data_IF_632895018467
#
_entry.id   IF_632895018467
#
_cell.length_a   1.000
_cell.length_b   1.000
_cell.length_c   1.000
_cell.angle_alpha   90.00
_cell.angle_beta   90.00
_cell.angle_gamma   90.00
#
_symmetry.space_group_name_H-M   'P 1'
#
loop_
_entity.id
_entity.type
_entity.pdbx_description
1 polymer ?
#
# COMPACT_ATOMS: atom_id res chain seq x y z
N UNK A 1 10.27 0.80 -2.45
CA UNK A 1 10.12 1.90 -3.25
C UNK A 1 9.66 1.85 -4.99
N UNK A 2 10.06 0.40 -5.09
CA UNK A 2 10.18 0.83 -6.74
C UNK A 2 8.50 0.66 -7.24
N UNK A 3 7.67 -0.32 -5.65
CA UNK A 3 6.24 -0.27 -5.86
C UNK A 3 5.30 0.79 -5.78
N UNK A 4 5.66 1.59 -5.14
CA UNK A 4 5.34 2.62 -4.82
C UNK A 4 5.15 3.27 -5.62
N UNK A 5 6.38 3.79 -6.18
CA UNK A 5 6.76 4.54 -7.68
C UNK A 5 5.60 4.07 -8.79
N UNK A 6 5.83 2.85 -9.27
CA UNK A 6 4.69 1.93 -10.14
C UNK A 6 3.03 2.30 -9.79
N UNK A 7 2.86 2.28 -8.27
CA UNK A 7 1.22 2.78 -7.88
C UNK A 7 0.78 4.09 -8.05
N UNK A 8 1.82 4.97 -7.69
CA UNK A 8 1.55 6.10 -8.15
C UNK A 8 1.50 6.60 -9.70
N UNK A 9 2.44 5.97 -10.54
CA UNK A 9 2.22 5.52 -11.75
C UNK A 9 1.08 5.02 -12.05
N UNK A 10 0.46 3.93 -11.80
CA UNK A 10 -0.50 3.41 -12.22
C UNK A 10 -2.06 4.27 -12.02
N UNK A 11 -2.06 5.12 -10.54
CA UNK A 11 -3.01 5.87 -10.10
C UNK A 11 -3.48 7.20 -11.28
N UNK A 12 -1.71 7.67 -11.88
CA UNK A 12 -1.95 8.71 -12.38
C UNK A 12 -2.62 8.57 -13.93
N UNK A 13 -2.24 7.35 -14.44
CA UNK A 13 -2.93 7.26 -15.24
C UNK A 13 -4.19 7.25 -15.42
N UNK A 14 -5.12 6.32 -14.52
CA UNK A 14 -6.14 6.40 -14.19
C UNK A 14 -7.51 7.33 -14.12
N UNK A 15 -6.52 8.21 -13.15
CA UNK A 15 -6.89 9.61 -13.07
C UNK A 15 -7.24 10.61 -14.32
N UNK A 16 -5.78 10.23 -15.14
CA UNK A 16 -5.69 11.01 -16.19
C UNK A 16 -6.34 10.82 -17.47
N UNK A 17 -6.99 9.56 -17.41
CA UNK A 17 -8.09 8.40 -18.33
C UNK A 17 -9.26 9.56 -18.10
N UNK A 18 -9.87 9.08 -16.66
CA UNK A 18 -11.19 10.03 -16.18
C UNK A 18 -11.16 11.59 -16.87
N UNK A 19 -10.12 12.00 -16.43
CA UNK A 19 -10.01 13.84 -17.10
C UNK A 19 -10.23 14.00 -15.11
N UNK A 20 -9.92 13.55 -14.62
CA UNK A 20 -9.58 14.41 -13.24
C UNK A 20 -8.61 15.38 -12.96
N UNK A 21 -9.46 16.25 -12.46
CA UNK A 21 -7.99 17.28 -12.11
C UNK A 21 -7.20 17.42 -11.38
N UNK A 22 -5.81 17.89 -11.64
CA UNK A 22 -5.28 17.61 -10.49
C UNK A 22 -4.41 16.34 -10.36
N UNK A 23 -4.32 15.52 -11.78
CA UNK A 23 -3.70 14.02 -11.54
C UNK A 23 -2.12 14.11 -10.99
N UNK A 24 -1.34 14.59 -10.93
CA UNK A 24 -0.35 15.17 -10.50
C UNK A 24 0.33 15.04 -8.92
N UNK A 25 -0.99 15.97 -8.87
CA UNK A 25 -0.98 16.09 -6.71
C UNK A 25 -1.76 14.46 -6.46
N UNK A 26 -2.38 13.59 -6.83
CA UNK A 26 -3.11 13.25 -6.59
C UNK A 26 -2.45 12.07 -6.51
N UNK A 27 -1.55 11.80 -7.45
CA UNK A 27 -0.30 10.74 -7.77
C UNK A 27 0.80 10.87 -6.77
N UNK A 28 1.23 11.89 -6.65
CA UNK A 28 2.21 12.38 -5.95
C UNK A 28 1.61 12.32 -4.07
N UNK A 29 0.31 12.17 -3.77
CA UNK A 29 0.11 11.81 -2.48
C UNK A 29 -0.62 10.31 -2.65
N UNK A 30 -0.43 9.71 -3.80
CA UNK A 30 -1.09 8.06 -3.57
C UNK A 30 0.51 7.12 -3.65
N UNK A 31 2.06 7.92 -3.58
CA UNK A 31 3.18 7.64 -4.20
C UNK A 31 3.75 7.97 -2.23
N UNK A 32 3.20 9.17 -1.71
CA UNK A 32 3.21 9.62 -0.21
C UNK A 32 3.29 8.26 0.69
N UNK A 33 1.45 7.79 0.28
CA UNK A 33 0.61 7.00 0.80
C UNK A 33 1.45 5.58 0.92
N UNK A 34 1.37 5.08 -0.29
CA UNK A 34 2.44 3.88 -1.14
C UNK A 34 3.67 3.60 -0.30
N UNK A 35 4.50 4.58 0.22
CA UNK A 35 5.62 5.10 0.59
C UNK A 35 5.65 4.51 2.20
N UNK A 36 4.44 5.26 2.56
CA UNK A 36 3.93 5.17 3.85
C UNK A 36 3.15 3.42 4.04
N UNK A 37 3.48 2.64 3.45
CA UNK A 37 2.88 1.54 3.34
C UNK A 37 1.61 1.03 3.59
N UNK A 38 0.94 2.14 3.56
CA UNK A 38 -0.80 2.99 3.75
C UNK A 38 -1.54 2.05 2.28
N UNK A 39 -2.69 2.12 2.40
CA UNK A 39 -3.18 1.55 1.22
C UNK A 39 -3.67 2.68 0.55
N UNK A 40 -3.18 2.27 -1.08
CA UNK A 40 -3.66 3.49 -2.17
C UNK A 40 -5.23 3.87 -2.26
N UNK A 41 -5.79 2.83 -1.59
CA UNK A 41 -7.63 3.10 -1.57
C UNK A 41 -7.54 4.39 -0.66
N UNK A 42 -6.76 4.98 -0.10
CA UNK A 42 -7.47 5.81 0.88
C UNK A 42 -7.23 7.34 -0.49
N UNK A 43 -6.47 7.45 -1.55
CA UNK A 43 -6.34 8.59 -2.38
C UNK A 43 -7.27 7.90 -3.72
N UNK A 44 -7.78 6.75 -4.19
CA UNK A 44 -8.47 6.62 -5.23
C UNK A 44 -10.16 6.33 -4.78
N UNK A 45 -10.30 6.30 -3.74
CA UNK A 45 -11.85 5.81 -3.13
C UNK A 45 -12.77 7.33 -3.47
N UNK A 46 -11.87 8.43 -2.74
CA UNK A 46 -12.65 9.97 -2.65
C UNK A 46 -12.47 10.40 -4.36
N UNK A 47 -11.87 10.19 -4.95
CA UNK A 47 -11.52 10.49 -6.49
C UNK A 47 -12.81 9.60 -7.35
N UNK A 48 -12.71 8.56 -6.82
CA UNK A 48 -14.70 7.96 -7.53
C UNK A 48 -15.49 8.15 -6.87
N UNK A 49 -15.59 8.53 -5.42
CA UNK A 49 -17.15 9.30 -5.27
C UNK A 49 -17.11 10.88 -5.29
N UNK A 50 -16.13 11.13 -5.63
CA UNK A 50 -16.10 12.41 -6.61
C UNK A 50 -16.50 12.65 -7.98
N UNK A 51 -16.23 11.74 -8.84
CA UNK A 51 -17.05 11.23 -10.12
C UNK A 51 -18.25 10.78 -10.22
N UNK A 52 -18.73 10.27 -9.25
CA UNK A 52 -20.13 9.80 -9.37
C UNK A 52 -20.92 11.26 -8.53
N UNK A 53 -20.35 11.97 -7.92
CA UNK A 53 -20.76 13.33 -7.20
C UNK A 53 -21.02 14.34 -8.23
N UNK A 54 -19.94 14.28 -9.53
CA UNK A 54 -20.01 14.91 -10.88
C UNK A 54 -21.13 14.68 -11.97
N UNK A 55 -21.79 13.19 -11.74
CA UNK A 55 -22.87 13.16 -12.48
C UNK A 55 -21.87 12.12 -14.03
N UNK A 56 -21.06 11.92 -13.77
CA UNK A 56 -19.84 11.30 -14.89
C UNK A 56 -19.55 9.64 -14.31
N UNK A 57 -20.77 9.04 -13.84
CA UNK A 57 -21.01 7.46 -13.42
C UNK A 57 -19.86 6.83 -14.55
N UNK A 58 -19.96 6.81 -15.66
CA UNK A 58 -19.07 6.23 -16.92
C UNK A 58 -17.40 5.88 -16.26
N UNK A 59 -16.96 7.24 -15.91
CA UNK A 59 -15.39 7.03 -15.67
C UNK A 59 -15.16 6.69 -14.28
N UNK A 60 -16.41 6.88 -13.43
CA UNK A 60 -16.59 6.52 -11.85
C UNK A 60 -16.26 5.41 -12.15
N UNK A 61 -17.22 4.40 -12.45
CA UNK A 61 -16.95 3.03 -13.08
C UNK A 61 -15.88 2.41 -13.63
N UNK A 62 -15.19 3.19 -14.47
CA UNK A 62 -14.13 3.07 -15.33
C UNK A 62 -12.97 3.48 -13.78
N UNK A 63 -12.53 4.38 -13.30
CA UNK A 63 -11.59 4.42 -12.14
C UNK A 63 -11.63 3.62 -11.08
N UNK A 64 -12.95 3.14 -10.26
CA UNK A 64 -13.39 1.94 -9.68
C UNK A 64 -12.69 0.52 -10.05
N UNK A 65 -13.38 0.36 -11.58
CA UNK A 65 -12.24 -0.85 -11.73
C UNK A 65 -11.16 -1.13 -12.01
N UNK A 66 -10.77 -0.08 -11.98
CA UNK A 66 -9.07 0.49 -12.34
C UNK A 66 -8.54 0.30 -11.28
N UNK A 67 -8.91 1.16 -10.34
CA UNK A 67 -8.68 1.52 -8.81
C UNK A 67 -8.64 -0.41 -7.93
N UNK A 68 -9.63 -0.62 -8.23
CA UNK A 68 -9.50 -1.81 -7.51
C UNK A 68 -8.86 -3.15 -8.61
N UNK A 69 -8.87 -3.28 -9.41
CA UNK A 69 -8.42 -4.17 -10.29
C UNK A 69 -6.51 -4.15 -10.46
N UNK A 70 -6.32 -2.85 -10.93
CA UNK A 70 -4.99 -2.61 -11.16
C UNK A 70 -4.53 -2.09 -10.26
N UNK A 71 -4.55 -1.12 -9.57
CA UNK A 71 -3.66 -0.46 -8.22
C UNK A 71 -4.03 -0.66 -6.96
N UNK A 72 -5.10 -2.05 -6.65
CA UNK A 72 -5.59 -2.57 -5.46
C UNK A 72 -5.03 -3.87 -5.77
N UNK A 73 -4.85 -4.73 -6.97
CA UNK A 73 -3.81 -5.95 -6.90
C UNK A 73 -2.47 -5.45 -7.00
N UNK A 74 -1.80 -4.17 -7.34
CA UNK A 74 -0.63 -4.08 -7.31
C UNK A 74 -0.28 -4.06 -5.68
N UNK A 75 -1.55 -3.35 -5.01
CA UNK A 75 -1.59 -3.12 -3.70
C UNK A 75 -1.13 -4.43 -2.58
N UNK A 76 -2.76 -5.18 -2.86
CA UNK A 76 -2.71 -6.68 -2.02
C UNK A 76 -1.62 -7.43 -2.50
N UNK A 77 -0.84 -7.54 -3.50
CA UNK A 77 0.01 -8.63 -4.10
C UNK A 77 1.52 -8.10 -3.66
N UNK A 78 1.78 -7.07 -4.11
CA UNK A 78 3.30 -6.48 -3.39
C UNK A 78 3.87 -6.64 -2.08
N UNK A 79 2.69 -6.74 -1.09
CA UNK A 79 2.73 -7.07 0.19
C UNK A 79 3.39 -8.79 0.34
N UNK A 80 2.53 -9.80 -0.17
CA UNK A 80 3.29 -11.10 0.01
C UNK A 80 4.07 -11.16 -0.92
N UNK A 81 4.33 -10.67 -2.47
CA UNK A 81 5.36 -11.18 -2.93
C UNK A 81 6.88 -10.60 -2.30
N UNK A 82 6.67 -9.22 -1.68
CA UNK A 82 7.88 -9.15 -0.49
C UNK A 82 7.75 -9.96 0.49
N UNK A 83 7.31 -10.37 1.17
CA UNK A 83 7.16 -11.41 2.45
C UNK A 83 7.92 -12.35 2.23
N UNK A 84 6.94 -13.29 0.92
CA UNK A 84 7.09 -14.35 0.52
C UNK A 84 8.64 -15.04 0.18
N UNK A 85 9.56 -14.29 -0.06
CA UNK A 85 10.65 -14.45 -0.19
C UNK A 85 11.46 -14.06 0.68
N UNK A 86 11.02 -13.72 1.99
CA UNK A 86 11.43 -13.31 2.92
C UNK A 86 11.63 -13.94 4.23
N UNK A 87 10.87 -14.89 4.22
CA UNK A 87 11.68 -16.05 5.43
C UNK A 87 10.33 -16.94 5.88
N UNK A 88 11.24 -18.03 5.87
CA UNK A 88 10.37 -19.31 7.25
C UNK A 88 10.62 -18.05 8.85
N UNK A 89 9.71 -17.25 9.07
CA UNK A 89 9.82 -16.25 10.12
C UNK A 89 9.18 -16.90 11.18
N UNK A 90 9.49 -17.79 12.18
CA UNK A 90 8.37 -17.90 12.99
C UNK A 90 7.90 -17.20 13.12
N UNK A 91 6.02 -18.23 13.21
CA UNK A 91 5.13 -17.04 14.37
C UNK A 91 5.16 -16.18 15.51
N UNK A 92 5.78 -16.68 16.60
CA UNK A 92 6.48 -16.13 17.92
C UNK A 92 6.57 -15.14 17.19
N UNK A 93 7.24 -14.45 16.12
CA UNK A 93 8.06 -13.10 16.36
C UNK A 93 7.44 -12.46 15.60
N UNK A 94 6.39 -12.91 14.94
CA UNK A 94 5.73 -11.47 14.05
C UNK A 94 4.46 -11.63 15.28
N UNK A 95 4.27 -12.43 16.25
CA UNK A 95 3.44 -12.21 17.17
C UNK A 95 3.69 -10.82 18.07
N UNK A 96 5.00 -11.30 18.60
CA UNK A 96 5.73 -10.33 19.50
C UNK A 96 5.91 -8.95 18.84
N UNK A 97 6.20 -8.98 17.52
CA UNK A 97 6.24 -7.52 16.51
C UNK A 97 4.97 -6.82 16.24
N UNK A 98 3.78 -7.73 16.21
CA UNK A 98 2.08 -7.35 16.30
C UNK A 98 1.73 -6.90 17.92
N UNK A 99 2.08 -6.93 18.78
CA UNK A 99 1.55 -6.94 19.92
C UNK A 99 2.31 -6.02 20.45
N UNK A 100 3.78 -6.05 20.74
CA UNK A 100 4.73 -4.91 20.58
C UNK A 100 4.31 -3.27 19.97
N UNK A 101 4.26 -4.02 18.72
CA UNK A 101 3.86 -2.48 18.02
C UNK A 101 2.43 -2.21 18.32
N UNK A 102 1.63 -2.96 18.55
CA UNK A 102 -0.21 -2.45 18.71
C UNK A 102 0.19 -2.01 20.39
N UNK A 103 0.94 -1.78 21.36
CA UNK A 103 1.21 -1.67 22.35
C UNK A 103 1.86 0.09 21.80
N UNK A 104 2.60 0.15 21.27
CA UNK A 104 3.40 1.70 21.08
C UNK A 104 2.85 2.56 20.11
N UNK A 105 1.97 1.91 19.02
CA UNK A 105 0.94 2.87 18.42
C UNK A 105 -0.07 2.45 17.74
N UNK A 106 -0.67 1.91 18.58
CA UNK A 106 -2.21 1.34 18.44
C UNK A 106 -2.25 0.53 16.96
N UNK A 107 -3.60 0.66 16.44
CA UNK A 107 -3.82 -0.09 15.50
C UNK A 107 -2.68 -0.40 13.99
N UNK A 108 -2.00 1.22 14.11
CA UNK A 108 -1.01 1.21 12.79
C UNK A 108 0.21 0.44 13.51
N UNK A 109 0.40 0.55 14.70
CA UNK A 109 1.52 -0.55 15.10
C UNK A 109 1.73 -1.75 14.88
N UNK A 110 0.49 -2.51 14.77
CA UNK A 110 0.16 -3.92 14.43
C UNK A 110 1.02 -4.37 13.31
N UNK A 111 1.25 -3.19 11.87
CA UNK A 111 1.68 -3.47 10.87
C UNK A 111 2.90 -3.46 10.73
N UNK A 112 3.94 -1.93 11.52
CA UNK A 112 4.94 -1.14 11.90
C UNK A 112 5.58 -2.59 12.56
N UNK A 113 5.26 -2.59 13.50
CA UNK A 113 5.90 -3.98 14.81
C UNK A 113 6.45 -4.93 14.26
N UNK A 114 5.17 -5.61 13.45
CA UNK A 114 5.01 -6.85 12.79
C UNK A 114 6.49 -6.41 11.42
N UNK A 115 6.75 -5.69 11.24
CA UNK A 115 7.65 -5.59 9.92
C UNK A 115 8.76 -5.14 10.43
N UNK A 116 8.99 -4.28 11.63
CA UNK A 116 10.34 -4.35 12.46
C UNK A 116 10.83 -5.69 12.87
N UNK A 117 10.07 -6.47 13.35
CA UNK A 117 10.67 -7.40 14.08
C UNK A 117 11.00 -8.39 12.99
N UNK A 118 10.19 -8.57 11.50
CA UNK A 118 10.62 -9.34 10.62
C UNK A 118 12.35 -8.78 9.96
N UNK A 119 12.62 -7.81 9.84
CA UNK A 119 13.64 -7.41 9.46
C UNK A 119 14.89 -7.21 10.82
N UNK A 120 14.41 -6.78 11.73
CA UNK A 120 15.47 -7.27 12.81
C UNK A 120 15.57 -8.68 12.80
N UNK A 121 14.86 -9.75 12.94
CA UNK A 121 14.96 -11.10 12.54
C UNK A 121 15.86 -11.79 11.59
N UNK A 122 16.10 -10.88 10.32
CA UNK A 122 16.67 -11.13 9.56
C UNK A 122 17.92 -10.62 9.64
N UNK A 123 18.13 -9.58 9.67
CA UNK A 123 19.33 -8.74 10.33
C UNK A 123 20.25 -9.32 11.16
N UNK A 124 19.96 -10.32 11.90
CA UNK A 124 19.91 -11.15 13.44
C UNK A 124 20.76 -12.55 13.07
N UNK A 125 20.17 -12.63 12.03
CA UNK A 125 20.25 -14.29 11.44
C UNK A 125 21.60 -14.16 10.33
N UNK A 126 21.27 -12.78 9.86
CA UNK A 126 22.68 -12.73 8.44
C UNK A 126 23.68 -12.45 9.32
N UNK A 127 24.04 -11.34 10.75
CA UNK A 127 24.93 -11.10 11.43
C UNK A 127 25.28 -12.94 12.15
N UNK A 128 24.35 -14.11 12.26
CA UNK A 128 24.91 -15.16 13.07
C UNK A 128 25.91 -15.10 11.97
N UNK A 129 25.69 -15.30 10.75
CA UNK A 129 25.77 -16.29 9.51
C UNK A 129 26.92 -16.13 8.84
N UNK A 130 27.62 -14.73 9.43
CA UNK A 130 29.05 -14.40 8.93
C UNK A 130 30.04 -14.71 10.02
#
# INVERSE_FOLDING_TARGET
MGTAALQAALMCIGFSLAGVPQVVLLGFAGFFFASLQLSCGIVWVPVVIWLFLEGRTGWAIFNLVWGVGVVGLVDNFTKPYLISRGSNLPFGIIFLGVIGGFLAYGFLGIFFGATLMAVAFRLFKEWLAG
#
